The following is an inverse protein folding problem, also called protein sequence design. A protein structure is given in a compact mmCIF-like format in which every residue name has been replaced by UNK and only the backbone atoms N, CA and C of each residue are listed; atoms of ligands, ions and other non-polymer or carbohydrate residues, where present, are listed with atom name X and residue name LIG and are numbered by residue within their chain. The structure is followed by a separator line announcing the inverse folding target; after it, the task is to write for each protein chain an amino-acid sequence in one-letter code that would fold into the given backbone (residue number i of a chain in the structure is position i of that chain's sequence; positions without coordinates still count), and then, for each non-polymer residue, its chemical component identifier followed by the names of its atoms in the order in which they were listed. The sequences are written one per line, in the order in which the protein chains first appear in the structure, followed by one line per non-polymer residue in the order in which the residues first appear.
data_IF_513992577401
#
_entry.id   IF_513992577401
#
_cell.length_a   1.000
_cell.length_b   1.000
_cell.length_c   1.000
_cell.angle_alpha   90.00
_cell.angle_beta   90.00
_cell.angle_gamma   90.00
#
_symmetry.space_group_name_H-M   'P 1'
#
loop_
_entity.id
_entity.type
_entity.pdbx_description
1 polymer ?
#
# COMPACT_ATOMS: atom_id res chain seq x y z
N UNK A 1 -3.44 -18.40 -28.18
CA UNK A 1 -2.91 -17.36 -29.19
C UNK A 1 -2.51 -16.16 -27.63
N UNK A 2 -2.16 -16.34 -27.09
CA UNK A 2 -1.18 -14.80 -26.11
C UNK A 2 -1.83 -13.52 -26.83
N UNK A 3 -2.75 -12.37 -26.37
CA UNK A 3 -2.72 -11.41 -26.99
C UNK A 3 -2.03 -10.63 -26.32
N UNK A 4 -0.85 -9.42 -26.86
CA UNK A 4 0.12 -8.59 -26.22
C UNK A 4 -1.28 -7.56 -25.60
N UNK A 5 -0.25 -7.84 -24.28
CA UNK A 5 -1.11 -6.33 -23.03
C UNK A 5 -0.93 -5.25 -23.96
N UNK A 6 -1.13 -4.46 -25.16
CA UNK A 6 -0.68 -3.44 -25.65
C UNK A 6 -1.12 -2.18 -24.44
N UNK A 7 -1.81 -2.39 -23.59
CA UNK A 7 -1.63 -1.20 -22.35
C UNK A 7 -0.53 -1.02 -21.42
N UNK A 8 0.60 -2.36 -21.50
CA UNK A 8 1.52 -1.72 -20.72
C UNK A 8 2.87 -1.76 -21.03
N UNK A 9 3.11 -0.04 -21.50
CA UNK A 9 4.54 0.33 -21.98
C UNK A 9 5.59 0.43 -20.65
N UNK A 10 6.82 -0.69 -20.78
CA UNK A 10 7.49 -1.07 -20.22
C UNK A 10 8.34 0.10 -20.20
N UNK A 11 8.40 1.53 -20.87
CA UNK A 11 9.56 2.16 -20.81
C UNK A 11 8.86 3.46 -19.94
N UNK A 12 7.72 3.35 -19.35
CA UNK A 12 7.61 4.11 -18.65
C UNK A 12 8.01 4.07 -17.02
N UNK A 13 8.40 5.02 -16.61
CA UNK A 13 9.50 5.27 -15.23
C UNK A 13 8.41 4.58 -14.35
N UNK A 14 7.28 5.09 -13.99
CA UNK A 14 5.72 4.10 -13.36
C UNK A 14 6.20 3.13 -13.02
N UNK A 15 6.35 2.21 -14.76
CA UNK A 15 6.43 0.85 -14.45
C UNK A 15 7.58 -0.13 -14.44
N UNK A 16 8.29 0.72 -13.91
CA UNK A 16 9.63 -0.16 -13.39
C UNK A 16 9.37 -0.90 -12.03
N UNK A 17 9.67 -2.12 -11.66
CA UNK A 17 9.65 -2.34 -10.45
C UNK A 17 10.29 -1.82 -9.36
N UNK A 18 9.38 -1.87 -8.02
CA UNK A 18 10.22 -0.87 -7.01
C UNK A 18 10.15 -1.97 -5.96
N UNK A 19 11.11 -2.30 -5.28
CA UNK A 19 11.29 -3.15 -3.79
C UNK A 19 10.25 -3.32 -2.58
N UNK A 20 9.91 -4.24 -2.84
CA UNK A 20 8.20 -4.30 -1.90
C UNK A 20 9.03 -4.61 -0.10
N UNK A 21 9.47 -3.59 0.50
CA UNK A 21 10.22 -3.35 1.38
C UNK A 21 9.56 -4.50 2.84
N UNK A 22 8.26 -4.41 2.96
CA UNK A 22 7.78 -5.49 3.92
C UNK A 22 8.05 -6.93 3.14
N UNK A 23 8.55 -7.72 2.57
CA UNK A 23 8.85 -8.38 1.88
C UNK A 23 9.85 -8.50 2.25
N UNK A 24 11.35 -8.52 3.21
CA UNK A 24 12.34 -8.48 2.77
C UNK A 24 12.56 -8.12 4.78
N UNK A 25 13.00 -9.64 5.79
CA UNK A 25 13.13 -9.54 6.86
C UNK A 25 14.39 -8.54 7.39
N UNK A 26 13.42 -7.59 8.48
CA UNK A 26 13.86 -6.56 9.22
C UNK A 26 14.70 -7.12 10.76
N UNK A 27 15.72 -6.24 10.88
CA UNK A 27 16.32 -6.68 12.22
C UNK A 27 15.40 -6.89 13.07
N UNK A 28 13.90 -5.92 13.00
CA UNK A 28 13.70 -5.31 14.84
C UNK A 28 12.26 -6.43 14.25
N UNK A 29 12.13 -7.41 13.40
CA UNK A 29 11.27 -7.88 12.97
C UNK A 29 9.90 -7.80 12.54
N UNK A 30 9.67 -6.30 12.52
CA UNK A 30 8.54 -5.53 11.50
C UNK A 30 8.28 -6.35 10.26
N UNK A 31 7.41 -6.39 9.79
CA UNK A 31 6.65 -7.27 8.36
C UNK A 31 6.84 -8.65 8.74
N UNK A 32 7.68 -9.46 9.81
CA UNK A 32 7.77 -10.93 9.49
C UNK A 32 6.76 -11.54 9.37
N UNK A 33 5.19 -11.90 9.31
CA UNK A 33 4.33 -11.67 8.63
C UNK A 33 4.42 -12.17 7.38
N UNK A 34 4.94 -10.53 6.07
CA UNK A 34 4.90 -10.80 4.79
C UNK A 34 6.34 -11.37 3.96
N UNK A 35 7.22 -11.07 5.36
CA UNK A 35 8.49 -11.43 5.09
C UNK A 35 9.33 -13.05 5.32
N UNK A 36 8.42 -13.69 6.21
CA UNK A 36 8.71 -15.03 6.26
C UNK A 36 6.87 -15.79 6.43
N UNK A 37 6.53 -15.49 7.00
CA UNK A 37 5.40 -16.48 7.53
C UNK A 37 4.53 -16.44 5.78
N UNK A 38 4.36 -15.54 5.01
CA UNK A 38 3.26 -15.88 3.90
C UNK A 38 4.55 -15.85 2.23
N UNK A 39 5.81 -15.66 3.20
CA UNK A 39 7.64 -15.65 1.96
C UNK A 39 7.97 -16.70 1.78
N UNK A 40 6.32 -17.45 1.65
CA UNK A 40 6.78 -19.14 1.16
C UNK A 40 6.56 -19.70 -0.28
N UNK A 41 7.32 -20.79 -0.80
CA UNK A 41 6.31 -21.32 -2.15
C UNK A 41 4.89 -21.82 -1.83
N UNK A 42 4.70 -21.92 -0.76
CA UNK A 42 3.02 -22.61 -0.33
C UNK A 42 2.37 -21.35 -0.05
N UNK A 43 2.93 -20.36 0.09
CA UNK A 43 1.88 -19.13 0.20
C UNK A 43 1.75 -17.89 -0.40
N UNK A 44 2.86 -16.98 -0.44
CA UNK A 44 3.52 -16.05 -2.05
C UNK A 44 4.54 -15.99 -2.27
N UNK A 45 4.59 -17.30 -3.74
CA UNK A 45 5.63 -17.50 -3.88
C UNK A 45 6.41 -16.70 -4.58
N UNK A 46 5.59 -15.34 -5.11
CA UNK A 46 6.36 -14.23 -5.46
C UNK A 46 5.59 -12.86 -5.61
N UNK A 47 6.32 -11.69 -5.52
CA UNK A 47 5.48 -10.45 -6.07
C UNK A 47 6.49 -9.88 -6.64
N UNK A 48 5.81 -8.70 -7.11
CA UNK A 48 6.18 -7.39 -7.87
C UNK A 48 5.52 -6.11 -7.57
N UNK A 49 6.04 -5.19 -7.04
CA UNK A 49 5.39 -4.15 -6.43
C UNK A 49 5.69 -2.99 -7.44
N UNK A 50 4.99 -2.00 -8.47
CA UNK A 50 4.81 -1.06 -9.30
C UNK A 50 4.55 0.30 -8.29
N UNK A 51 4.84 1.03 -8.64
CA UNK A 51 4.23 2.68 -7.86
C UNK A 51 3.98 3.89 -9.30
N UNK A 52 2.44 4.49 -9.14
CA UNK A 52 2.24 5.79 -9.84
C UNK A 52 3.07 6.65 -9.17
N UNK A 53 3.58 7.55 -9.85
CA UNK A 53 4.37 8.53 -9.13
C UNK A 53 3.03 9.90 -9.29
N UNK A 54 2.87 11.23 -8.44
CA UNK A 54 2.40 11.82 -9.08
C UNK A 54 2.82 12.59 -10.41
N UNK A 55 2.20 12.70 -11.42
CA UNK A 55 2.83 13.33 -12.86
C UNK A 55 2.36 14.44 -12.71
N UNK A 56 2.99 16.09 -12.92
CA UNK A 56 2.63 16.95 -13.15
C UNK A 56 1.67 17.58 -14.12
N UNK A 57 1.38 16.45 -15.46
CA UNK A 57 0.22 16.79 -16.40
C UNK A 57 -0.60 16.08 -16.31
N UNK A 58 -0.97 14.72 -15.79
CA UNK A 58 -2.25 13.83 -15.63
C UNK A 58 -3.30 15.49 -14.53
N UNK A 59 -4.31 15.81 -14.95
CA UNK A 59 -5.07 16.82 -14.45
C UNK A 59 -6.30 15.80 -14.19
N UNK A 60 -5.78 14.14 -13.66
CA UNK A 60 -6.58 13.72 -12.81
C UNK A 60 -6.56 13.60 -11.56
N UNK A 61 -7.59 14.77 -10.96
CA UNK A 61 -7.97 14.68 -9.66
C UNK A 61 -8.45 13.42 -9.09
N UNK A 62 -7.91 12.30 -8.62
CA UNK A 62 -8.83 11.29 -7.64
C UNK A 62 -7.75 11.55 -6.02
N UNK A 63 -7.32 12.48 -6.10
CA UNK A 63 -7.76 12.87 -4.53
C UNK A 63 -8.50 14.27 -4.50
N UNK A 64 -9.74 13.86 -3.96
CA UNK A 64 -10.55 14.25 -3.31
C UNK A 64 -10.17 15.29 -1.98
N UNK A 65 -9.61 16.04 -2.31
CA UNK A 65 -9.04 17.03 -0.75
C UNK A 65 -10.34 17.55 -0.29
N UNK A 66 -10.54 16.90 1.22
CA UNK A 66 -11.96 17.17 1.85
C UNK A 66 -11.84 19.13 1.94
N UNK A 67 -12.65 19.44 1.86
CA UNK A 67 -12.92 21.01 2.95
C UNK A 67 -11.99 20.90 3.90
N UNK A 68 -11.31 22.31 3.70
CA UNK A 68 -9.89 21.80 5.07
C UNK A 68 -9.54 20.78 5.03
N UNK A 69 -9.23 19.76 4.43
CA UNK A 69 -7.89 18.62 4.14
C UNK A 69 -6.74 19.83 4.14
N UNK A 70 -5.98 19.08 5.02
CA UNK A 70 -4.47 19.71 4.52
C UNK A 70 -4.24 19.90 3.16
N UNK A 71 -3.53 20.48 2.53
CA UNK A 71 -2.53 20.89 1.13
C UNK A 71 -1.67 20.01 0.85
N UNK A 72 -1.46 18.43 1.41
CA UNK A 72 -0.70 17.66 1.01
C UNK A 72 -0.71 17.13 -0.20
N UNK A 73 0.07 16.77 -0.91
CA UNK A 73 0.31 15.84 -2.01
C UNK A 73 1.34 14.78 -2.08
N UNK A 74 0.96 13.70 -2.22
CA UNK A 74 1.75 12.31 -2.17
C UNK A 74 2.53 12.50 -3.53
N UNK A 75 3.73 11.89 -3.43
CA UNK A 75 4.39 11.66 -4.00
C UNK A 75 4.07 10.53 -5.25
N UNK A 76 3.60 9.41 -4.54
CA UNK A 76 2.95 8.53 -4.96
C UNK A 76 1.65 8.49 -4.56
N UNK A 77 0.83 8.29 -5.90
CA UNK A 77 -0.45 8.32 -5.50
C UNK A 77 -1.17 7.25 -6.02
N UNK A 78 -0.36 5.99 -5.97
CA UNK A 78 -1.37 4.36 -6.49
C UNK A 78 0.17 3.55 -6.47
N UNK A 79 -0.16 2.67 -5.79
CA UNK A 79 0.51 1.48 -5.44
C UNK A 79 -0.39 0.18 -6.46
N UNK A 80 0.72 -0.81 -7.28
CA UNK A 80 0.06 -1.67 -7.36
C UNK A 80 1.48 -2.76 -7.30
N UNK A 81 0.52 -4.35 -6.48
CA UNK A 81 1.54 -5.34 -6.09
C UNK A 81 0.97 -6.41 -7.41
N UNK A 82 1.86 -7.71 -7.89
CA UNK A 82 1.34 -8.45 -8.47
C UNK A 82 1.67 -9.68 -7.54
N UNK A 83 0.24 -10.20 -6.62
CA UNK A 83 0.74 -11.93 -6.18
C UNK A 83 0.75 -12.78 -6.81
N UNK A 84 2.00 -13.85 -7.10
CA UNK A 84 1.16 -14.97 -7.07
C UNK A 84 1.61 -16.14 -6.02
N UNK A 85 -0.20 -16.55 -5.90
CA UNK A 85 -0.26 -17.18 -4.72
C UNK A 85 -0.69 -18.61 -4.94
N UNK A 86 0.03 -19.01 -3.63
CA UNK A 86 -0.61 -21.04 -3.50
C UNK A 86 -1.26 -21.49 -2.64
N UNK A 87 -1.55 -22.51 -3.05
CA UNK A 87 -2.49 -23.39 -1.81
C UNK A 87 -2.41 -23.15 -0.59
N UNK A 88 -1.42 -23.02 -0.06
CA UNK A 88 -1.29 -22.69 1.19
C UNK A 88 -2.34 -21.71 2.21
N UNK A 89 -2.55 -20.41 1.55
CA UNK A 89 -3.41 -19.70 2.25
C UNK A 89 -5.12 -20.21 2.19
N UNK A 90 -5.26 -21.71 1.73
CA UNK A 90 -6.78 -21.95 1.53
C UNK A 90 -7.36 -22.14 2.54
N UNK A 91 -8.79 -21.54 2.19
CA UNK A 91 -10.10 -21.79 3.10
C UNK A 91 -10.74 -22.23 3.18
N UNK A 92 -10.98 -22.52 1.55
CA UNK A 92 -12.18 -23.86 0.83
C UNK A 92 -11.13 -24.48 -0.18
N UNK A 93 -11.56 -25.32 -0.56
CA UNK A 93 -11.09 -26.15 -2.25
C UNK A 93 -10.35 -25.07 -2.98
N UNK A 94 -9.23 -24.74 -3.71
CA UNK A 94 -8.46 -23.49 -4.68
C UNK A 94 -8.78 -22.25 -4.15
N UNK A 95 -9.90 -21.83 -2.86
CA UNK A 95 -9.82 -20.39 -2.54
C UNK A 95 -9.43 -19.96 -1.18
N UNK A 96 -8.15 -18.68 -1.63
CA UNK A 96 -7.87 -18.49 -0.58
C UNK A 96 -8.95 -17.77 0.70
N UNK A 97 -8.09 -18.07 1.82
CA UNK A 97 -9.13 -17.79 2.96
C UNK A 97 -9.24 -16.02 3.20
N UNK A 98 -10.43 -15.78 3.28
CA UNK A 98 -10.79 -14.63 3.76
C UNK A 98 -10.32 -13.72 4.83
N UNK A 99 -9.08 -14.21 5.78
CA UNK A 99 -8.55 -13.71 6.28
C UNK A 99 -6.79 -13.26 5.46
N UNK A 100 -6.73 -14.18 4.41
CA UNK A 100 -5.46 -14.35 3.82
C UNK A 100 -5.92 -13.01 2.93
N UNK A 101 -7.12 -12.69 2.51
CA UNK A 101 -7.25 -11.81 1.01
C UNK A 101 -7.59 -10.21 2.24
N UNK A 102 -8.17 -10.28 3.08
CA UNK A 102 -7.71 -8.88 3.94
C UNK A 102 -6.70 -8.52 4.03
N UNK A 103 -5.57 -9.60 4.63
CA UNK A 103 -4.12 -9.43 4.54
C UNK A 103 -3.63 -8.87 3.77
N UNK A 104 -3.68 -8.89 2.46
CA UNK A 104 -3.15 -8.67 1.31
C UNK A 104 -3.74 -7.05 0.90
N UNK A 105 -5.04 -6.96 1.00
CA UNK A 105 -5.09 -5.74 1.37
C UNK A 105 -5.02 -4.61 2.00
N UNK A 106 -4.57 -4.74 3.37
CA UNK A 106 -3.95 -4.47 4.56
C UNK A 106 -2.57 -3.92 4.36
N UNK A 107 -2.07 -4.46 3.92
CA UNK A 107 -0.17 -4.78 2.87
C UNK A 107 -0.25 -3.73 2.40
N UNK A 108 -0.66 -3.86 0.90
CA UNK A 108 -0.93 -2.87 -0.11
C UNK A 108 -0.88 -1.40 0.32
N UNK A 109 -2.03 -1.29 1.04
CA UNK A 109 -2.09 0.26 1.26
C UNK A 109 -0.92 0.47 2.58
N UNK A 110 -0.82 -0.25 3.23
CA UNK A 110 0.89 0.48 3.77
C UNK A 110 1.78 0.33 2.95
N UNK A 111 2.01 -0.31 2.18
CA UNK A 111 3.52 -0.12 1.21
C UNK A 111 2.83 1.22 0.42
N UNK A 112 1.80 1.62 0.07
CA UNK A 112 1.64 3.34 -0.52
C UNK A 112 1.96 3.95 0.52
N UNK A 113 1.48 3.67 1.93
CA UNK A 113 1.86 4.81 2.78
C UNK A 113 3.48 5.18 3.48
N UNK A 114 4.23 3.75 3.67
CA UNK A 114 5.42 3.90 3.67
C UNK A 114 6.38 4.23 2.68
N UNK A 115 5.92 4.02 0.95
CA UNK A 115 6.74 4.53 0.07
C UNK A 115 6.23 6.09 -0.30
N UNK A 116 5.68 7.16 0.46
CA UNK A 116 5.23 8.26 1.08
C UNK A 116 5.82 8.73 1.38
N UNK A 117 6.48 7.67 2.72
CA UNK A 117 6.83 8.20 3.85
C UNK A 117 8.38 8.64 3.72
N UNK A 118 9.14 7.37 3.11
CA UNK A 118 10.41 7.21 2.70
C UNK A 118 10.51 8.16 1.32
N UNK A 119 9.98 8.36 0.30
CA UNK A 119 10.45 9.74 -0.61
C UNK A 119 10.31 10.98 -0.08
N UNK A 120 9.33 11.31 0.93
CA UNK A 120 9.82 12.32 1.69
C UNK A 120 10.49 12.72 2.57
N UNK A 121 11.16 11.70 2.97
CA UNK A 121 12.15 11.79 4.45
C UNK A 121 13.71 12.38 3.10
N UNK A 122 13.96 10.58 2.08
CA UNK A 122 14.88 11.15 1.24
C UNK A 122 14.94 12.77 0.24
N UNK A 123 13.37 13.37 0.70
CA UNK A 123 13.15 15.26 -0.20
C UNK A 123 13.66 15.95 0.50
N UNK A 124 13.36 16.08 2.17
CA UNK A 124 13.88 16.60 3.32
C UNK A 124 15.48 16.07 3.14
N UNK A 125 15.77 15.28 3.22
CA UNK A 125 17.09 14.77 3.25
C UNK A 125 18.24 15.50 2.26
N UNK A 126 17.58 15.92 1.06
CA UNK A 126 18.54 16.14 -0.35
C UNK A 126 18.59 17.82 -0.03
N UNK A 127 17.35 18.29 0.70
CA UNK A 127 17.15 19.53 0.59
C UNK A 127 18.18 20.27 1.83
N UNK A 128 18.35 19.40 3.00
CA UNK A 128 19.26 20.31 3.97
C UNK A 128 21.09 19.89 3.45
N UNK A 129 21.29 19.40 2.63
CA UNK A 129 22.26 18.63 2.55
C UNK A 129 22.90 19.67 0.98
N UNK A 130 21.65 20.45 0.37
CA UNK A 130 22.26 21.30 -1.03
C UNK A 130 21.86 23.01 -0.09
N UNK A 131 21.71 23.17 1.57
CA UNK A 131 21.65 24.73 1.81
C UNK A 131 20.54 25.42 1.10
N UNK A 132 19.67 24.68 0.53
CA UNK A 132 18.24 24.86 -0.07
C UNK A 132 17.65 24.95 0.82
N UNK A 133 16.97 26.15 1.67
CA UNK A 133 15.20 26.01 2.23
C UNK A 133 14.37 25.35 1.52
N UNK A 134 13.85 24.02 2.22
CA UNK A 134 12.91 23.12 1.61
C UNK A 134 11.68 24.24 0.79
N UNK A 135 11.36 23.70 -0.62
CA UNK A 135 10.63 24.69 -1.35
C UNK A 135 8.98 24.01 0.02
N UNK A 136 8.02 25.19 0.11
CA UNK A 136 6.86 25.04 0.37
C UNK A 136 5.88 23.95 0.12
N UNK A 137 6.62 22.68 0.28
CA UNK A 137 6.59 21.04 -0.01
C UNK A 137 5.30 21.21 1.10
N UNK A 138 4.30 20.94 1.50
CA UNK A 138 3.14 21.39 2.49
C UNK A 138 3.22 20.00 3.46
N UNK A 139 3.77 20.53 4.84
CA UNK A 139 3.99 19.40 5.96
C UNK A 139 2.85 17.91 5.64
N UNK A 140 3.72 17.30 5.73
CA UNK A 140 3.26 16.18 5.26
C UNK A 140 1.64 15.35 6.33
N UNK A 141 0.82 14.64 6.74
CA UNK A 141 0.44 14.16 7.17
C UNK A 141 1.30 12.97 8.16
N UNK A 142 1.27 12.54 9.02
CA UNK A 142 1.99 11.75 9.94
C UNK A 142 1.86 10.42 9.39
N UNK A 143 3.02 10.11 8.62
CA UNK A 143 3.42 8.26 7.61
C UNK A 143 3.61 7.22 8.05
N UNK A 144 3.98 7.55 9.63
CA UNK A 144 4.58 6.46 10.22
C UNK A 144 2.72 6.31 10.60
N UNK A 145 1.97 5.37 10.49
CA UNK A 145 0.46 4.71 10.77
C UNK A 145 0.79 3.32 11.70
N UNK A 146 -0.63 3.43 11.73
CA UNK A 146 -0.70 2.21 12.41
C UNK A 146 -2.50 2.14 11.35
N UNK A 147 -2.94 0.80 11.36
CA UNK A 147 -4.55 0.23 10.95
C UNK A 147 -4.92 0.43 12.04
N UNK A 148 -6.62 1.08 12.01
CA UNK A 148 -7.16 1.28 13.22
C UNK A 148 -8.49 0.29 12.41
N UNK A 149 -8.76 0.76 11.64
CA UNK A 149 -9.75 0.24 11.07
C UNK A 149 -9.37 -0.44 9.51
N UNK A 150 -10.05 -1.67 9.12
CA UNK A 150 -10.09 -2.42 7.72
C UNK A 150 -11.36 -2.58 7.19
N UNK A 151 -12.28 -2.09 6.37
CA UNK A 151 -13.43 -2.92 5.75
C UNK A 151 -13.10 -3.37 4.66
N UNK A 152 -13.83 -5.23 4.56
CA UNK A 152 -13.41 -5.16 3.43
C UNK A 152 -15.12 -5.96 3.14
N UNK A 153 -14.98 -6.07 1.54
CA UNK A 153 -16.14 -6.43 0.78
C UNK A 153 -15.29 -7.63 -0.27
N UNK A 154 -16.09 -8.81 0.28
CA UNK A 154 -15.78 -10.15 -1.13
C UNK A 154 -16.92 -10.11 -2.18
N UNK A 155 -16.34 -9.70 -3.29
CA UNK A 155 -16.65 -9.61 -4.59
C UNK A 155 -17.37 -11.14 -5.14
N UNK A 156 -16.10 -12.15 -5.33
CA UNK A 156 -15.40 -13.17 -5.73
C UNK A 156 -14.73 -13.85 -5.08
N UNK A 157 -14.75 -14.91 -5.36
CA UNK A 157 -13.36 -16.28 -4.92
C UNK A 157 -12.68 -15.50 -5.35
N UNK A 158 -11.16 -15.61 -4.33
CA UNK A 158 -9.66 -15.28 -5.02
C UNK A 158 -9.42 -16.80 -4.79
N UNK A 159 -8.73 -17.29 -6.20
CA UNK A 159 -8.60 -18.20 -6.26
C UNK A 159 -6.83 -18.26 -6.02
N UNK A 160 -6.57 -19.55 -5.57
CA UNK A 160 -4.90 -19.86 -5.47
C UNK A 160 -4.58 -20.58 -6.63
N UNK A 161 -3.16 -20.65 -7.26
CA UNK A 161 -2.32 -21.19 -8.23
C UNK A 161 -2.46 -20.09 -9.07
N UNK A 162 -2.40 -18.87 -8.80
CA UNK A 162 -2.91 -17.66 -9.91
C UNK A 162 -1.88 -16.77 -9.77
N UNK A 163 -1.87 -15.43 -10.03
CA UNK A 163 -1.75 -14.14 -10.35
C UNK A 163 -2.89 -13.25 -9.53
N UNK A 164 -2.83 -12.77 -8.98
CA UNK A 164 -3.49 -11.36 -8.88
C UNK A 164 -2.93 -10.42 -8.71
N UNK A 165 -3.98 -9.16 -9.34
CA UNK A 165 -3.31 -7.80 -8.94
C UNK A 165 -3.75 -6.88 -7.75
N UNK A 166 -3.37 -6.42 -6.71
CA UNK A 166 -3.28 -5.56 -5.91
C UNK A 166 -3.11 -4.17 -5.93
N UNK A 167 -4.32 -3.13 -5.89
CA UNK A 167 -4.01 -1.78 -6.34
C UNK A 167 -4.38 -0.94 -4.94
N UNK A 168 -3.75 -0.04 -4.88
CA UNK A 168 -3.82 0.69 -3.26
C UNK A 168 -3.71 2.40 -3.92
N UNK A 169 -5.13 3.36 -3.66
CA UNK A 169 -4.61 4.59 -3.72
C UNK A 169 -5.24 5.11 -2.13
N UNK A 170 -4.83 6.55 -2.46
CA UNK A 170 -5.14 7.35 -1.33
C UNK A 170 -6.70 7.78 -1.52
N UNK A 171 -7.50 7.55 -0.35
CA UNK A 171 -9.30 8.34 -0.27
C UNK A 171 -8.85 9.62 0.19
N UNK A 172 -9.82 9.75 0.95
CA UNK A 172 -9.89 11.34 1.78
C UNK A 172 -8.75 11.00 3.03
N UNK A 173 -8.24 12.52 3.29
CA UNK A 173 -7.47 12.44 4.32
C UNK A 173 -8.44 13.76 5.44
N UNK A 174 -8.75 13.00 6.45
CA UNK A 174 -9.20 13.51 7.78
C UNK A 174 -8.48 13.81 9.26
N UNK A 175 -7.65 14.78 8.75
CA UNK A 175 -6.67 15.34 10.04
C UNK A 175 -5.73 14.66 10.12
N UNK A 176 -5.70 13.40 11.02
CA UNK A 176 -4.43 12.57 11.97
C UNK A 176 -4.97 11.09 10.58
N UNK A 177 -5.87 11.34 10.42
CA UNK A 177 -6.38 9.53 9.84
C UNK A 177 -6.42 9.74 8.27
N UNK A 178 -5.74 8.73 7.49
CA UNK A 178 -5.27 8.43 6.38
C UNK A 178 -6.21 7.59 5.52
N UNK A 179 -7.64 7.48 4.59
CA UNK A 179 -7.92 6.62 4.37
C UNK A 179 -7.84 6.20 3.25
N UNK A 180 -7.31 4.81 3.31
CA UNK A 180 -6.79 3.93 1.73
C UNK A 180 -7.61 3.14 1.19
N UNK A 181 -7.27 3.42 -0.08
CA UNK A 181 -8.47 2.29 -0.88
C UNK A 181 -7.99 1.08 -1.98
N UNK A 182 -8.47 0.16 -1.59
CA UNK A 182 -7.34 -0.81 -2.41
C UNK A 182 -8.35 -1.72 -2.70
N UNK A 183 -8.26 -2.30 -4.35
CA UNK A 183 -8.93 -3.95 -4.76
C UNK A 183 -7.88 -4.80 -5.04
N UNK A 184 -7.92 -5.76 -5.14
CA UNK A 184 -7.88 -7.52 -5.91
C UNK A 184 -8.51 -7.68 -7.09
N UNK A 185 -7.81 -8.05 -8.23
CA UNK A 185 -8.12 -7.97 -9.22
C UNK A 185 -7.62 -9.35 -9.87
N UNK A 186 -8.69 -10.14 -11.00
CA UNK A 186 -7.81 -11.29 -11.71
C UNK A 186 -7.41 -10.60 -12.85
N UNK A 187 -6.57 -11.63 -13.64
CA UNK A 187 -5.94 -11.02 -15.22
C UNK A 187 -6.90 -10.43 -15.97
N UNK A 188 -8.22 -10.43 -16.00
CA UNK A 188 -9.29 -9.78 -16.86
C UNK A 188 -9.88 -8.77 -16.23
N UNK A 189 -9.20 -7.90 -15.39
CA UNK A 189 -9.35 -6.76 -14.25
C UNK A 189 -10.47 -7.13 -13.62
N UNK A 190 -11.68 -7.71 -13.57
CA UNK A 190 -12.39 -7.76 -12.89
C UNK A 190 -11.95 -8.21 -11.37
N UNK A 191 -12.74 -6.72 -10.72
CA UNK A 191 -12.80 -6.89 -8.90
C UNK A 191 -13.00 -8.15 -8.19
N UNK A 192 -12.22 -8.26 -7.57
CA UNK A 192 -12.51 -9.90 -6.40
C UNK A 192 -12.71 -9.25 -5.21
N UNK A 193 -12.23 -8.72 -4.71
CA UNK A 193 -12.81 -8.25 -3.16
C UNK A 193 -11.99 -6.59 -3.30
N UNK A 194 -12.83 -5.71 -2.52
CA UNK A 194 -11.95 -4.24 -2.72
C UNK A 194 -12.20 -4.06 -0.92
N UNK A 195 -11.29 -3.16 -0.73
CA UNK A 195 -10.54 -2.75 0.86
C UNK A 195 -10.98 -1.39 1.14
N UNK A 196 -11.57 -0.58 2.46
CA UNK A 196 -11.11 0.52 2.85
C UNK A 196 -10.31 0.50 3.82
N UNK A 197 -9.26 1.14 4.31
CA UNK A 197 -8.52 1.07 5.48
C UNK A 197 -8.34 2.59 5.59
N UNK A 198 -8.36 2.71 7.79
CA UNK A 198 -8.36 3.74 8.16
C UNK A 198 -7.53 3.44 8.81
N UNK A 199 -6.15 4.74 8.85
CA UNK A 199 -5.09 4.60 8.80
C UNK A 199 -4.63 5.73 10.34
N UNK A 200 -4.24 5.30 11.37
CA UNK A 200 -3.97 6.55 12.19
C UNK A 200 -2.15 6.77 12.61
N UNK A 201 -2.15 8.39 11.72
CA UNK A 201 -0.61 8.11 12.70
C UNK A 201 0.29 8.54 13.53
N UNK A 202 0.82 7.87 13.98
CA UNK A 202 1.46 8.12 15.53
C UNK A 202 2.45 9.05 15.61
N UNK A 203 2.47 9.50 16.91
CA UNK A 203 3.07 10.75 17.50
C UNK A 203 4.96 9.99 17.76
N UNK A 204 5.40 11.06 17.79
CA UNK A 204 7.15 10.71 18.28
C UNK A 204 6.75 9.71 19.48
N UNK A 205 6.05 10.30 20.59
CA UNK A 205 5.91 10.28 22.20
C UNK A 205 5.27 8.96 22.34
N UNK A 206 4.67 8.31 20.94
CA UNK A 206 3.95 7.11 21.20
C UNK A 206 4.57 5.85 20.81
N UNK A 207 5.37 5.90 20.24
CA UNK A 207 6.54 5.21 19.58
C UNK A 207 7.06 4.39 20.62
N UNK A 208 7.57 4.59 21.81
CA UNK A 208 8.00 4.12 23.41
C UNK A 208 6.61 3.48 24.12
N UNK A 209 5.20 3.27 23.52
CA UNK A 209 4.14 3.01 23.94
C UNK A 209 3.31 1.64 23.78
N UNK A 210 4.59 0.46 22.67
CA UNK A 210 4.68 -0.86 22.67
C UNK A 210 4.44 -1.45 24.11
N UNK A 211 4.57 -1.12 24.94
CA UNK A 211 5.14 -1.30 26.40
C UNK A 211 4.09 -0.88 27.65
N UNK A 212 2.96 -0.32 27.33
CA UNK A 212 2.10 -0.63 28.36
C UNK A 212 0.53 0.09 28.15
N UNK A 213 -0.65 -0.12 27.70
CA UNK A 213 -1.83 0.40 28.44
C UNK A 213 -2.63 0.38 26.68
N UNK A 214 -3.17 0.25 25.97
CA UNK A 214 -3.84 0.46 24.93
C UNK A 214 -5.37 0.97 25.34
N UNK A 215 -5.77 2.57 25.28
CA UNK A 215 -6.80 3.09 24.86
C UNK A 215 -6.77 4.12 23.69
N UNK A 216 -7.05 3.33 22.71
CA UNK A 216 -7.69 4.23 21.18
C UNK A 216 -9.03 5.29 21.54
N UNK A 217 -9.01 6.35 21.76
CA UNK A 217 -9.87 7.24 20.76
C UNK A 217 -10.15 6.95 19.65
N UNK A 218 -11.23 6.51 19.46
CA UNK A 218 -11.82 6.15 18.16
C UNK A 218 -12.20 7.65 17.51
#
# INVERSE_FOLDING_TARGET
MYRRAEHFNWANRSNKPNQTRSREPKRDKEDEFFARTLATDAAISACVTQIRAADNESGERRFPSAPGSATWRPSVIEVRTLFAIAGGVNGYANIAHGGFVASILDEVMGILISTNKDRYEETVARTVTNGSTTPAQQKPPRLTTVTAELNVKYRKPVFTGGVVLVRAWFGKVQGPKLVVQATIEDADGRVLSEGTGLFVGLDSMRSHIFRGSWEAKI
#
